data_IF_703042806322
#
_entry.id   IF_703042806322
#
_cell.length_a   1.000
_cell.length_b   1.000
_cell.length_c   1.000
_cell.angle_alpha   90.00
_cell.angle_beta   90.00
_cell.angle_gamma   90.00
#
_symmetry.space_group_name_H-M   'P 1'
#
loop_
_entity.id
_entity.type
_entity.pdbx_description
1 polymer ?
#
# COMPACT_ATOMS: atom_id res chain seq x y z
N UNK A 1 -56.83 2.26 4.22
CA UNK A 1 -55.72 2.30 4.21
C UNK A 1 -54.99 1.82 5.54
N UNK A 2 -55.54 2.91 7.04
CA UNK A 2 -55.03 2.56 8.42
C UNK A 2 -55.36 1.28 9.02
N UNK A 3 -56.45 0.53 8.71
CA UNK A 3 -56.66 -0.54 9.31
C UNK A 3 -56.15 -1.67 8.71
N UNK A 4 -55.64 -2.16 7.24
CA UNK A 4 -54.76 -3.00 6.91
C UNK A 4 -53.76 -3.17 7.21
N UNK A 5 -52.56 -1.76 7.42
CA UNK A 5 -51.51 -1.67 8.26
C UNK A 5 -51.45 -1.99 9.64
N UNK A 6 -52.33 -1.39 10.29
CA UNK A 6 -52.73 -1.96 11.64
C UNK A 6 -52.55 -3.96 11.99
N UNK A 7 -53.79 -4.09 10.98
CA UNK A 7 -53.76 -5.43 11.68
C UNK A 7 -52.28 -6.23 11.12
N UNK A 8 -51.66 -5.87 10.17
CA UNK A 8 -50.00 -6.68 9.68
C UNK A 8 -49.07 -5.97 10.53
N UNK A 9 -49.08 -4.86 11.35
CA UNK A 9 -47.96 -4.55 12.39
C UNK A 9 -48.60 -5.57 13.63
N UNK A 10 -50.13 -5.05 14.22
CA UNK A 10 -50.72 -6.32 15.36
C UNK A 10 -50.22 -7.90 14.65
N UNK A 11 -49.68 -8.47 14.20
CA UNK A 11 -49.89 -9.77 13.48
C UNK A 11 -47.93 -9.81 13.39
N UNK A 12 -47.48 -8.97 13.16
CA UNK A 12 -46.06 -8.68 12.95
C UNK A 12 -45.47 -8.32 14.63
N UNK A 13 -46.34 -7.94 15.77
CA UNK A 13 -45.62 -7.36 16.67
C UNK A 13 -45.67 -8.95 18.01
N UNK A 14 -47.10 -9.51 17.70
CA UNK A 14 -47.36 -10.74 18.18
C UNK A 14 -46.36 -12.09 18.00
N UNK A 15 -45.99 -11.46 16.87
CA UNK A 15 -44.70 -12.93 16.71
C UNK A 15 -43.28 -12.48 16.60
N UNK A 16 -43.50 -11.32 17.40
CA UNK A 16 -41.34 -10.70 17.91
C UNK A 16 -40.56 -10.40 16.51
N UNK A 17 -41.34 -10.04 15.57
CA UNK A 17 -40.91 -9.81 13.52
C UNK A 17 -40.99 -8.17 13.77
N UNK A 18 -40.50 -7.22 14.47
CA UNK A 18 -40.58 -6.20 14.17
C UNK A 18 -39.40 -5.42 14.35
N UNK A 19 -38.24 -6.34 14.67
CA UNK A 19 -36.92 -6.12 14.41
C UNK A 19 -35.97 -6.08 13.62
N UNK A 20 -36.56 -6.84 12.78
CA UNK A 20 -36.27 -6.54 10.69
C UNK A 20 -35.94 -5.53 10.44
N UNK A 21 -34.61 -5.24 9.49
CA UNK A 21 -34.22 -4.66 8.84
C UNK A 21 -35.83 -3.62 8.11
N UNK A 22 -35.63 -1.99 8.00
CA UNK A 22 -36.88 -1.93 7.41
C UNK A 22 -36.92 -2.07 5.92
N UNK A 23 -36.06 -2.82 4.87
CA UNK A 23 -36.14 -3.25 4.10
C UNK A 23 -37.21 -4.27 3.68
N UNK A 24 -36.92 -5.36 4.63
CA UNK A 24 -37.76 -6.58 4.65
C UNK A 24 -38.98 -6.20 5.43
N UNK A 25 -39.33 -5.29 5.90
CA UNK A 25 -40.81 -4.85 6.42
C UNK A 25 -41.59 -4.42 4.97
N UNK A 26 -40.54 -3.97 4.36
CA UNK A 26 -41.61 -2.98 3.14
C UNK A 26 -41.58 -3.85 2.00
N UNK A 27 -40.82 -5.08 1.98
CA UNK A 27 -41.30 -5.98 1.01
C UNK A 27 -42.41 -6.92 1.23
N UNK A 28 -42.41 -7.07 2.77
CA UNK A 28 -43.61 -8.00 3.12
C UNK A 28 -44.97 -6.89 3.11
N UNK A 29 -44.96 -5.77 3.49
CA UNK A 29 -46.19 -5.11 3.31
C UNK A 29 -46.73 -4.67 1.11
N UNK A 30 -44.94 -4.81 0.48
CA UNK A 30 -45.53 -4.76 -1.02
C UNK A 30 -45.94 -6.08 -1.44
N UNK A 31 -45.56 -7.16 -0.74
CA UNK A 31 -46.41 -8.90 -1.01
C UNK A 31 -47.27 -8.66 -0.72
N UNK A 32 -47.93 -8.17 0.69
CA UNK A 32 -49.27 -8.30 0.94
C UNK A 32 -50.01 -7.69 -0.07
N UNK A 33 -49.76 -6.88 -0.08
CA UNK A 33 -50.40 -5.77 -0.54
C UNK A 33 -51.02 -5.83 -2.36
N UNK A 34 -50.01 -6.67 -2.94
CA UNK A 34 -50.18 -7.38 -4.38
C UNK A 34 -51.10 -9.11 -4.27
N UNK A 35 -50.99 -9.55 -3.45
CA UNK A 35 -51.41 -11.19 -3.17
C UNK A 35 -52.57 -11.14 -2.18
N UNK A 36 -52.86 -10.75 -1.19
CA UNK A 36 -53.85 -10.58 -0.01
C UNK A 36 -54.00 -11.39 1.27
N UNK A 37 -53.16 -12.04 0.82
CA UNK A 37 -52.58 -13.63 1.88
C UNK A 37 -52.03 -13.37 3.05
N UNK A 38 -52.48 -13.06 4.08
CA UNK A 38 -51.57 -12.47 5.54
C UNK A 38 -50.67 -13.98 5.62
N UNK A 39 -51.09 -15.07 5.53
CA UNK A 39 -50.46 -16.22 5.83
C UNK A 39 -49.08 -16.25 5.42
N UNK A 40 -49.80 -16.40 4.13
CA UNK A 40 -48.20 -16.34 2.55
C UNK A 40 -46.94 -15.63 3.20
N UNK A 41 -47.82 -14.06 3.53
CA UNK A 41 -46.71 -12.70 3.79
C UNK A 41 -45.54 -13.74 4.61
N UNK A 42 -46.65 -13.96 5.61
CA UNK A 42 -45.76 -14.32 6.76
C UNK A 42 -44.59 -15.20 7.09
N UNK A 43 -45.17 -16.69 5.73
CA UNK A 43 -44.10 -17.72 5.22
C UNK A 43 -42.95 -17.29 5.14
N UNK A 44 -43.04 -16.43 3.92
CA UNK A 44 -41.85 -16.27 3.08
C UNK A 44 -41.15 -14.94 4.15
N UNK A 45 -41.61 -13.72 4.76
CA UNK A 45 -41.11 -13.14 5.58
C UNK A 45 -40.34 -14.11 6.78
N UNK A 46 -40.41 -15.45 7.34
CA UNK A 46 -39.57 -16.21 8.37
C UNK A 46 -39.15 -16.94 7.62
N UNK A 47 -38.90 -17.21 6.22
CA UNK A 47 -37.95 -17.75 5.39
C UNK A 47 -36.89 -16.76 4.99
N UNK A 48 -37.27 -15.65 4.45
CA UNK A 48 -36.16 -14.09 4.40
C UNK A 48 -35.32 -13.83 5.51
N UNK A 49 -36.12 -14.24 7.03
CA UNK A 49 -35.74 -13.98 7.97
C UNK A 49 -34.61 -14.72 8.87
N UNK A 50 -35.28 -16.04 8.12
CA UNK A 50 -33.86 -17.03 8.05
C UNK A 50 -32.29 -16.98 7.74
N UNK A 51 -32.63 -16.68 6.72
CA UNK A 51 -31.96 -16.15 5.40
C UNK A 51 -30.68 -15.39 5.78
N UNK A 52 -31.56 -14.79 6.64
CA UNK A 52 -30.92 -13.03 6.95
C UNK A 52 -29.87 -13.80 8.10
N UNK A 53 -30.59 -14.06 9.50
CA UNK A 53 -29.99 -14.29 10.27
C UNK A 53 -29.04 -15.61 9.92
N UNK A 54 -29.12 -16.42 8.72
CA UNK A 54 -27.98 -17.34 8.48
C UNK A 54 -26.90 -16.77 8.18
N UNK A 55 -26.87 -15.93 7.15
CA UNK A 55 -26.31 -14.63 6.64
C UNK A 55 -24.99 -13.86 7.83
N UNK A 56 -25.71 -12.98 8.57
CA UNK A 56 -25.78 -12.37 9.96
C UNK A 56 -24.91 -13.27 10.23
N UNK A 57 -25.01 -14.67 11.09
CA UNK A 57 -24.41 -15.42 11.52
C UNK A 57 -23.00 -16.12 11.05
N UNK A 58 -23.02 -15.85 9.37
CA UNK A 58 -22.05 -16.53 8.42
C UNK A 58 -20.88 -15.26 8.37
N UNK A 59 -21.23 -14.06 8.46
CA UNK A 59 -20.58 -12.56 8.83
C UNK A 59 -19.92 -12.34 10.06
N UNK A 60 -20.79 -12.93 10.78
CA UNK A 60 -20.01 -12.78 12.29
C UNK A 60 -19.13 -13.41 12.30
N UNK A 61 -18.83 -15.13 12.21
CA UNK A 61 -18.13 -16.01 12.19
C UNK A 61 -17.12 -15.58 11.10
N UNK A 62 -17.21 -14.48 10.16
CA UNK A 62 -16.02 -14.27 8.79
C UNK A 62 -15.23 -13.20 10.06
N UNK A 63 -16.09 -12.50 10.53
CA UNK A 63 -15.37 -11.29 11.78
C UNK A 63 -14.89 -11.61 12.61
N UNK A 64 -15.06 -12.96 13.28
CA UNK A 64 -14.07 -13.81 14.32
C UNK A 64 -13.05 -14.25 13.39
N UNK A 65 -13.19 -15.11 12.46
CA UNK A 65 -11.82 -15.98 11.60
C UNK A 65 -11.25 -14.85 11.39
N UNK A 66 -10.96 -13.46 11.23
CA UNK A 66 -10.17 -12.75 10.38
C UNK A 66 -9.89 -11.12 11.49
N UNK A 67 -10.62 -11.38 12.94
CA UNK A 67 -10.40 -10.44 13.94
C UNK A 67 -10.88 -11.12 15.17
N UNK A 68 -10.18 -11.97 15.77
CA UNK A 68 -10.19 -12.88 17.24
C UNK A 68 -9.40 -12.12 18.06
N UNK A 69 -10.35 -10.68 18.77
CA UNK A 69 -10.34 -10.68 19.99
C UNK A 69 -11.14 -11.66 21.03
N UNK A 70 -10.67 -12.40 21.52
CA UNK A 70 -10.77 -13.42 22.34
C UNK A 70 -10.90 -12.65 23.36
N UNK A 71 -12.09 -13.05 24.64
CA UNK A 71 -12.31 -12.33 25.94
C UNK A 71 -11.14 -12.39 26.96
N UNK A 72 -10.69 -11.45 26.95
CA UNK A 72 -9.07 -11.40 27.38
C UNK A 72 -9.57 -9.76 28.37
N UNK A 73 -9.11 -10.17 30.05
CA UNK A 73 -8.95 -9.17 30.51
C UNK A 73 -8.16 -8.08 29.95
N UNK A 74 -9.12 -6.99 30.48
CA UNK A 74 -8.50 -5.63 29.89
C UNK A 74 -6.99 -5.91 30.34
N UNK A 75 -5.86 -5.43 29.42
CA UNK A 75 -4.52 -5.59 29.76
C UNK A 75 -4.02 -5.04 30.50
N UNK A 76 -3.05 -5.11 31.78
CA UNK A 76 -3.01 -4.06 33.10
C UNK A 76 -2.31 -3.57 32.36
N UNK A 77 -2.32 -1.79 32.83
CA UNK A 77 -1.52 -1.24 32.56
C UNK A 77 0.28 -1.13 31.88
N UNK A 78 0.85 -2.24 33.03
CA UNK A 78 1.96 -3.41 32.90
C UNK A 78 2.45 -3.66 31.56
N UNK A 79 1.01 -4.57 30.89
CA UNK A 79 1.03 -5.17 29.03
C UNK A 79 0.77 -4.16 28.07
N UNK A 80 0.86 -3.09 28.42
CA UNK A 80 0.68 -2.24 27.16
C UNK A 80 1.73 -1.40 26.74
N UNK A 81 1.80 -1.63 25.24
CA UNK A 81 2.59 -1.36 24.08
C UNK A 81 2.57 0.23 24.35
N UNK A 82 3.50 0.72 24.65
CA UNK A 82 3.70 2.59 24.20
C UNK A 82 3.56 2.56 23.20
N UNK A 83 2.51 3.51 22.61
CA UNK A 83 2.03 4.72 21.22
C UNK A 83 3.30 4.87 20.67
N UNK A 84 3.37 5.29 19.42
CA UNK A 84 4.30 4.96 18.80
C UNK A 84 4.43 7.32 19.10
N UNK A 85 3.26 7.76 19.44
CA UNK A 85 3.33 8.73 19.70
C UNK A 85 2.88 9.23 21.02
N UNK A 86 3.46 10.02 21.89
CA UNK A 86 2.27 10.08 23.18
C UNK A 86 1.45 10.62 23.11
N UNK A 87 0.55 10.17 23.91
CA UNK A 87 -1.29 10.36 24.13
C UNK A 87 -1.55 11.80 24.81
N UNK A 88 -0.20 12.47 25.46
CA UNK A 88 -0.46 13.75 25.36
C UNK A 88 0.10 14.59 25.12
N UNK A 89 0.33 14.02 23.46
CA UNK A 89 0.91 15.15 22.56
C UNK A 89 -0.10 16.53 22.46
N UNK A 90 0.43 17.91 22.63
CA UNK A 90 -0.26 19.09 21.45
C UNK A 90 -0.37 18.74 20.18
N UNK A 91 -1.68 19.39 20.54
CA UNK A 91 -2.27 19.82 19.31
C UNK A 91 -2.17 21.20 18.70
N UNK A 92 -1.44 21.43 17.78
CA UNK A 92 -0.85 22.65 17.23
C UNK A 92 -1.64 23.04 15.79
N UNK A 93 -2.21 24.43 15.71
CA UNK A 93 -2.74 25.10 14.66
C UNK A 93 -1.82 24.38 13.28
N UNK A 94 -2.46 24.09 12.36
CA UNK A 94 -1.97 23.97 10.95
C UNK A 94 -1.47 25.44 10.16
N UNK A 95 -0.27 25.38 10.26
CA UNK A 95 0.24 26.83 9.18
C UNK A 95 0.20 26.38 7.77
N UNK A 96 -1.11 26.54 6.82
CA UNK A 96 -0.99 26.34 5.89
C UNK A 96 -0.45 27.43 4.62
N UNK A 97 0.48 27.32 3.91
CA UNK A 97 0.38 28.03 2.72
C UNK A 97 -0.62 28.12 1.73
N UNK A 98 -1.83 28.75 1.83
CA UNK A 98 -2.65 29.11 0.79
C UNK A 98 -2.35 29.81 -0.25
N UNK A 99 -2.75 28.50 -1.81
CA UNK A 99 -2.57 29.57 -2.77
C UNK A 99 -3.92 30.03 -3.43
N UNK A 100 -3.99 31.02 -4.40
CA UNK A 100 -5.22 31.05 -5.37
C UNK A 100 -5.42 29.52 -6.37
N UNK A 101 -6.64 29.69 -6.59
CA UNK A 101 -6.90 28.35 -7.79
C UNK A 101 -6.31 28.52 -9.20
N UNK A 102 -5.91 29.80 -9.93
CA UNK A 102 -5.04 29.94 -10.90
C UNK A 102 -3.67 29.03 -10.63
N UNK A 103 -3.35 29.68 -9.27
CA UNK A 103 -1.57 29.19 -9.02
C UNK A 103 -1.53 27.37 -8.95
N UNK A 104 -2.77 27.66 -8.31
CA UNK A 104 -2.72 25.86 -7.65
C UNK A 104 -3.09 25.02 -9.25
N UNK A 105 -3.84 25.90 -10.38
CA UNK A 105 -4.43 24.82 -11.71
C UNK A 105 -2.69 25.24 -12.25
N UNK A 106 -2.37 25.61 -12.09
CA UNK A 106 -0.99 26.36 -13.20
C UNK A 106 0.10 25.32 -12.45
N UNK A 107 0.10 25.11 -11.34
CA UNK A 107 1.64 24.21 -10.57
C UNK A 107 1.34 23.01 -11.10
N UNK A 108 -0.29 22.52 -10.46
CA UNK A 108 -0.61 21.27 -10.94
C UNK A 108 -0.34 20.48 -12.21
N UNK A 109 -0.38 21.70 -13.20
CA UNK A 109 0.24 21.12 -14.94
C UNK A 109 1.43 21.11 -14.64
N UNK A 110 1.98 21.95 -14.39
CA UNK A 110 3.91 21.82 -14.26
C UNK A 110 4.09 20.54 -13.72
N UNK A 111 3.49 20.44 -12.51
CA UNK A 111 4.01 18.93 -11.61
C UNK A 111 3.67 17.93 -12.62
N UNK A 112 2.84 17.87 -13.31
CA UNK A 112 1.67 16.74 -14.07
C UNK A 112 3.22 16.74 -14.78
N UNK A 113 3.08 17.58 -15.77
CA UNK A 113 4.52 17.40 -17.10
C UNK A 113 6.21 17.09 -16.83
N UNK A 114 6.74 17.83 -15.61
CA UNK A 114 7.78 17.15 -14.80
C UNK A 114 7.60 15.66 -14.61
N UNK A 115 6.24 15.31 -13.79
CA UNK A 115 6.34 13.68 -13.75
C UNK A 115 6.09 13.03 -14.56
N UNK A 116 5.84 13.39 -15.98
CA UNK A 116 5.28 12.84 -17.28
C UNK A 116 6.77 12.43 -17.89
N UNK A 117 8.00 13.26 -17.66
CA UNK A 117 8.61 12.91 -18.24
C UNK A 117 9.21 11.81 -17.57
N UNK A 118 9.35 11.60 -16.53
CA UNK A 118 10.01 10.50 -15.63
C UNK A 118 9.81 9.08 -16.71
N UNK A 119 11.14 8.14 -16.43
CA UNK A 119 10.61 7.04 -17.39
C UNK A 119 11.90 6.12 -16.52
N UNK A 120 11.89 4.90 -15.98
CA UNK A 120 12.94 3.84 -15.87
C UNK A 120 13.63 3.81 -16.32
N UNK A 121 14.97 3.79 -15.87
CA UNK A 121 16.40 3.72 -16.55
C UNK A 121 17.06 2.81 -16.12
N UNK A 122 17.72 2.07 -17.21
CA UNK A 122 18.33 0.92 -17.16
C UNK A 122 19.94 0.98 -17.40
N UNK A 123 20.33 2.09 -17.76
CA UNK A 123 21.41 2.46 -18.57
C UNK A 123 22.02 3.47 -17.49
N UNK A 124 23.27 3.73 -16.55
CA UNK A 124 23.42 4.75 -16.34
C UNK A 124 24.90 5.08 -16.46
N UNK A 125 25.21 6.76 -16.19
CA UNK A 125 26.44 7.70 -15.98
C UNK A 125 26.92 6.59 -14.93
N UNK A 126 28.32 6.71 -14.70
CA UNK A 126 29.34 6.90 -13.78
C UNK A 126 29.60 7.66 -13.22
N UNK A 127 29.01 9.20 -13.61
CA UNK A 127 29.47 10.38 -13.24
C UNK A 127 28.57 10.33 -11.30
N UNK A 128 29.82 10.96 -10.95
CA UNK A 128 29.63 11.12 -9.25
C UNK A 128 28.61 12.00 -8.98
N UNK A 129 27.06 11.63 -8.23
CA UNK A 129 26.56 12.73 -7.54
C UNK A 129 26.78 13.07 -6.19
N UNK A 130 26.85 14.21 -5.93
CA UNK A 130 26.72 14.32 -5.04
C UNK A 130 26.04 13.91 -3.44
N UNK A 131 26.56 13.10 -2.35
CA UNK A 131 26.11 12.73 -1.47
C UNK A 131 25.00 13.50 -0.49
N UNK A 132 25.35 15.09 -0.40
CA UNK A 132 24.18 16.06 -0.26
C UNK A 132 22.74 15.57 -1.00
N UNK A 133 22.97 15.67 -2.01
CA UNK A 133 22.00 15.39 -2.94
C UNK A 133 21.03 14.39 -2.96
N UNK A 134 21.73 13.04 -2.72
CA UNK A 134 21.28 11.56 -1.69
C UNK A 134 20.02 12.11 -0.63
N UNK A 135 21.34 12.45 0.28
CA UNK A 135 20.44 12.88 1.78
C UNK A 135 19.26 13.95 1.49
N UNK A 136 19.31 15.16 0.82
CA UNK A 136 17.96 15.59 0.59
C UNK A 136 16.69 14.88 0.07
N UNK A 137 17.30 13.95 -1.07
CA UNK A 137 16.22 12.60 -1.82
C UNK A 137 15.52 12.47 -0.41
N UNK A 138 16.30 11.76 0.19
CA UNK A 138 15.84 11.06 1.56
C UNK A 138 15.21 11.40 2.60
N UNK A 139 15.85 12.71 2.83
CA UNK A 139 14.69 13.61 3.82
C UNK A 139 13.34 13.98 3.15
N UNK A 140 13.37 14.07 2.06
CA UNK A 140 12.15 14.37 0.89
C UNK A 140 10.78 13.16 1.29
N UNK A 141 11.89 11.88 1.14
CA UNK A 141 11.30 11.15 1.46
C UNK A 141 10.45 10.41 2.33
N UNK A 142 11.01 10.65 3.69
CA UNK A 142 10.93 10.59 5.19
C UNK A 142 9.65 11.40 5.24
N UNK A 143 9.13 12.74 4.94
CA UNK A 143 8.31 13.15 4.56
C UNK A 143 6.97 13.00 4.48
N UNK A 144 7.00 11.13 4.40
CA UNK A 144 5.69 10.48 3.54
C UNK A 144 4.57 10.31 5.23
N UNK A 145 3.17 9.97 4.86
CA UNK A 145 2.68 9.85 5.89
C UNK A 145 2.70 8.71 6.12
N UNK A 146 2.38 7.57 7.68
CA UNK A 146 2.55 6.59 7.89
C UNK A 146 1.83 5.81 8.80
N UNK A 147 1.09 4.80 8.68
CA UNK A 147 -0.03 4.40 9.88
C UNK A 147 0.62 4.98 11.57
N UNK A 148 -0.17 5.57 12.38
CA UNK A 148 0.12 5.51 13.48
C UNK A 148 1.43 6.95 13.73
N UNK A 149 1.69 7.15 12.40
CA UNK A 149 2.72 8.26 12.17
C UNK A 149 4.32 7.38 13.08
N UNK A 150 4.63 5.93 12.48
CA UNK A 150 5.39 5.08 13.20
C UNK A 150 6.29 4.95 12.21
N UNK A 151 6.59 5.93 11.21
CA UNK A 151 7.97 6.29 10.39
C UNK A 151 8.32 5.20 9.70
N UNK A 152 7.91 3.71 9.03
CA UNK A 152 8.49 2.45 9.47
C UNK A 152 9.90 2.22 8.17
N UNK A 153 9.96 2.98 7.75
CA UNK A 153 11.29 3.04 6.24
C UNK A 153 13.03 3.20 6.93
N UNK A 154 13.92 2.55 6.37
CA UNK A 154 14.99 2.39 6.32
C UNK A 154 15.13 2.98 4.65
N UNK A 155 16.05 3.59 5.01
CA UNK A 155 17.28 3.69 3.26
C UNK A 155 18.42 3.46 4.04
N UNK A 156 18.89 2.60 2.80
CA UNK A 156 20.36 2.33 3.15
C UNK A 156 21.22 3.17 1.55
N UNK A 157 21.83 4.05 1.53
CA UNK A 157 22.64 4.39 0.41
C UNK A 157 23.91 3.48 0.05
N UNK A 158 24.21 3.51 -1.10
CA UNK A 158 25.10 2.28 -1.03
C UNK A 158 26.10 2.81 -1.87
N UNK A 159 27.66 3.71 -1.77
CA UNK A 159 27.95 4.05 -3.40
C UNK A 159 29.62 3.15 -3.38
N UNK A 160 30.05 2.46 -2.53
CA UNK A 160 31.35 1.67 -1.69
C UNK A 160 31.05 0.86 -3.30
N UNK A 161 31.58 0.74 -4.16
CA UNK A 161 32.21 -0.39 -5.42
C UNK A 161 31.98 -1.83 -4.86
N UNK A 162 32.94 -2.05 -3.60
CA UNK A 162 32.53 -3.63 -3.49
C UNK A 162 31.60 -3.88 -2.99
N UNK A 163 30.54 -3.32 -2.31
CA UNK A 163 29.24 -3.39 -1.66
C UNK A 163 28.68 -3.52 -2.98
N UNK A 164 28.54 -2.46 -3.69
CA UNK A 164 27.64 -2.41 -5.02
C UNK A 164 28.11 -3.83 -5.99
N UNK A 165 29.19 -4.29 -5.79
CA UNK A 165 29.47 -5.77 -6.73
C UNK A 165 29.26 -6.70 -6.41
N UNK A 166 29.06 -6.46 -4.82
CA UNK A 166 28.52 -7.91 -3.86
C UNK A 166 27.07 -8.21 -3.92
N UNK A 167 26.30 -6.94 -4.20
CA UNK A 167 24.82 -7.05 -4.58
C UNK A 167 24.62 -7.22 -5.97
N UNK A 168 25.50 -6.88 -6.75
CA UNK A 168 24.85 -7.14 -7.87
C UNK A 168 24.77 -8.76 -8.22
N UNK A 169 26.16 -9.13 -7.56
CA UNK A 169 26.75 -10.95 -7.89
C UNK A 169 25.41 -11.84 -7.18
N UNK A 170 24.44 -11.40 -6.01
CA UNK A 170 23.62 -11.84 -4.89
C UNK A 170 22.36 -11.80 -6.33
N UNK A 171 21.92 -10.28 -7.12
CA UNK A 171 20.66 -10.17 -7.49
C UNK A 171 20.65 -10.96 -9.12
N UNK A 172 22.21 -11.19 -9.64
CA UNK A 172 22.18 -11.46 -11.14
C UNK A 172 22.10 -12.94 -10.95
N UNK A 173 22.57 -13.83 -9.62
CA UNK A 173 22.05 -15.24 -9.57
C UNK A 173 20.78 -15.46 -8.97
N UNK A 174 20.55 -14.82 -8.17
CA UNK A 174 18.55 -15.09 -8.50
C UNK A 174 18.02 -14.74 -9.39
N UNK A 175 18.09 -13.71 -10.44
CA UNK A 175 17.57 -13.36 -11.57
C UNK A 175 17.93 -14.58 -12.42
N UNK A 176 18.42 -15.16 -12.40
CA UNK A 176 19.18 -16.27 -13.41
C UNK A 176 17.96 -17.83 -13.23
N UNK A 177 18.18 -17.63 -12.11
CA UNK A 177 16.92 -18.93 -11.17
C UNK A 177 15.36 -18.51 -11.58
N UNK A 178 15.13 -16.90 -11.63
CA UNK A 178 13.82 -16.53 -11.66
C UNK A 178 13.52 -16.15 -13.00
N UNK A 179 14.50 -16.29 -14.19
CA UNK A 179 13.90 -15.96 -15.38
C UNK A 179 13.75 -17.34 -15.98
N UNK A 180 14.74 -18.78 -15.31
CA UNK A 180 14.80 -19.85 -15.88
C UNK A 180 13.71 -20.47 -14.99
N UNK A 181 13.35 -20.40 -13.96
CA UNK A 181 12.38 -21.11 -13.10
C UNK A 181 10.99 -20.80 -12.65
N UNK A 182 11.24 -19.56 -11.73
CA UNK A 182 10.45 -19.01 -10.82
C UNK A 182 9.48 -18.19 -11.58
N UNK A 183 9.68 -17.38 -12.44
CA UNK A 183 8.32 -16.10 -13.27
C UNK A 183 7.69 -16.99 -14.10
N UNK A 184 7.85 -17.83 -14.73
CA UNK A 184 6.99 -18.63 -15.48
C UNK A 184 7.09 -17.92 -16.83
N UNK A 185 6.09 -18.98 -17.82
CA UNK A 185 6.17 -18.12 -19.05
C UNK A 185 5.25 -16.77 -19.73
N UNK A 186 4.36 -16.94 -18.57
CA UNK A 186 3.51 -15.53 -18.63
C UNK A 186 4.02 -14.21 -18.55
N UNK A 187 4.65 -14.56 -17.19
CA UNK A 187 5.29 -13.37 -16.40
C UNK A 187 6.79 -12.96 -17.42
N UNK A 188 7.37 -13.69 -17.46
CA UNK A 188 8.91 -13.78 -18.66
C UNK A 188 8.08 -13.15 -20.25
N UNK A 189 7.48 -13.80 -20.61
CA UNK A 189 6.60 -12.94 -22.02
C UNK A 189 6.59 -11.80 -21.80
N UNK A 190 5.40 -11.31 -20.89
CA UNK A 190 5.22 -9.75 -20.28
C UNK A 190 6.60 -9.04 -20.09
N UNK A 191 7.30 -9.51 -20.02
CA UNK A 191 8.75 -9.14 -19.47
C UNK A 191 9.71 -8.65 -20.90
N UNK A 192 9.18 -9.21 -22.25
CA UNK A 192 10.05 -9.13 -23.44
C UNK A 192 10.43 -7.66 -24.00
N UNK A 193 9.08 -7.26 -23.74
CA UNK A 193 8.77 -5.26 -24.56
C UNK A 193 9.91 -4.94 -23.68
N UNK A 194 10.02 -4.90 -22.32
CA UNK A 194 11.11 -4.46 -21.39
C UNK A 194 12.56 -4.65 -22.12
N UNK A 195 13.09 -5.54 -22.70
CA UNK A 195 14.18 -6.33 -23.27
C UNK A 195 15.03 -6.67 -21.97
N UNK A 196 14.59 -6.45 -20.65
CA UNK A 196 15.47 -7.11 -19.28
C UNK A 196 16.07 -8.80 -19.54
N UNK A 197 17.11 -8.85 -19.00
CA UNK A 197 17.29 -10.03 -18.61
C UNK A 197 17.96 -10.05 -17.08
N UNK A 198 18.59 -11.51 -16.82
CA UNK A 198 19.41 -11.45 -15.71
C UNK A 198 20.54 -10.51 -15.01
N UNK A 199 21.49 -10.11 -16.25
CA UNK A 199 22.28 -8.99 -15.99
C UNK A 199 21.82 -7.49 -15.77
N UNK A 200 22.44 -6.93 -14.68
CA UNK A 200 21.93 -5.83 -13.61
C UNK A 200 23.36 -4.86 -13.67
N UNK A 201 23.76 -5.12 -14.94
CA UNK A 201 25.05 -3.44 -15.19
C UNK A 201 25.02 -2.39 -14.03
N UNK A 202 23.81 -2.00 -14.20
CA UNK A 202 23.27 -0.77 -13.63
C UNK A 202 23.74 -0.83 -12.28
N UNK A 203 23.73 -1.90 -11.53
CA UNK A 203 23.80 -2.01 -10.08
C UNK A 203 25.28 -1.65 -9.46
N UNK A 204 26.39 -1.71 -10.76
CA UNK A 204 27.76 -1.45 -10.74
C UNK A 204 27.56 -0.20 -11.07
N UNK A 205 27.58 0.39 -12.25
CA UNK A 205 27.73 1.95 -13.17
C UNK A 205 26.88 2.97 -12.54
N UNK A 206 25.51 3.13 -11.88
CA UNK A 206 25.26 4.03 -10.89
C UNK A 206 25.88 4.03 -9.54
N UNK A 207 26.36 5.75 -9.94
CA UNK A 207 27.25 5.98 -8.58
C UNK A 207 26.61 6.00 -6.96
N UNK A 208 25.41 5.83 -7.07
CA UNK A 208 24.40 5.41 -5.57
C UNK A 208 23.90 4.01 -6.25
N UNK A 209 23.61 3.26 -5.07
CA UNK A 209 22.31 2.34 -4.70
C UNK A 209 21.55 2.89 -3.59
N UNK A 210 20.44 3.16 -3.61
CA UNK A 210 19.62 3.17 -2.33
C UNK A 210 18.50 1.94 -2.15
N UNK A 211 18.44 1.24 -1.18
CA UNK A 211 18.09 0.09 -0.77
C UNK A 211 16.89 0.61 0.19
N UNK A 212 15.48 0.60 0.07
CA UNK A 212 14.61 0.82 0.42
C UNK A 212 14.10 -0.52 1.69
N UNK A 213 14.01 -0.36 3.14
CA UNK A 213 13.67 -1.31 3.88
C UNK A 213 12.53 -0.75 4.73
N UNK A 214 11.58 -1.74 4.28
CA UNK A 214 10.26 -1.63 5.74
C UNK A 214 10.69 -2.62 7.08
N UNK A 215 10.93 -1.90 7.85
CA UNK A 215 10.47 -2.14 9.28
C UNK A 215 8.85 -2.65 9.35
N UNK A 216 9.14 -4.44 9.65
CA UNK A 216 8.08 -4.81 10.06
C UNK A 216 7.33 -4.61 11.49
N UNK A 217 7.75 -4.19 12.56
CA UNK A 217 7.56 -3.77 13.48
C UNK A 217 8.35 -2.84 14.19
N UNK A 218 8.92 -1.93 15.19
CA UNK A 218 9.78 -1.24 16.41
C UNK A 218 10.09 -2.19 17.34
N UNK A 219 11.16 -2.71 17.46
CA UNK A 219 11.71 -3.39 18.71
C UNK A 219 12.01 -1.92 19.60
N UNK A 220 11.46 -2.33 21.36
CA UNK A 220 11.31 -1.52 22.11
C UNK A 220 12.64 -1.65 22.93
N UNK A 221 13.09 -0.88 24.23
CA UNK A 221 14.27 -0.93 24.48
C UNK A 221 13.94 -2.43 25.99
N UNK A 222 12.49 -2.65 26.27
CA UNK A 222 12.12 -3.57 27.16
C UNK A 222 11.80 -5.19 26.55
N UNK A 223 12.50 -5.04 25.20
CA UNK A 223 12.66 -6.18 24.29
C UNK A 223 11.12 -6.80 23.80
N UNK A 224 10.07 -5.86 24.02
CA UNK A 224 8.74 -5.82 23.45
C UNK A 224 9.08 -5.14 21.73
N UNK A 225 7.90 -5.84 21.17
CA UNK A 225 7.51 -5.39 19.59
C UNK A 225 6.55 -4.33 19.55
N UNK A 226 6.84 -2.63 19.40
CA UNK A 226 5.30 -1.92 18.45
C UNK A 226 5.19 -2.77 17.25
N UNK A 227 3.74 -2.69 16.88
CA UNK A 227 3.69 -2.98 15.40
C UNK A 227 3.22 -1.62 14.85
N UNK A 228 4.47 -1.89 13.55
CA UNK A 228 3.96 -0.97 12.61
C UNK A 228 2.89 -0.98 11.40
N UNK A 229 1.75 -0.24 11.65
CA UNK A 229 0.60 -0.29 11.19
C UNK A 229 0.82 -0.23 9.39
N UNK A 230 0.24 -0.88 8.25
CA UNK A 230 0.50 -0.63 7.60
C UNK A 230 1.99 -0.04 6.78
N UNK A 231 2.28 -1.09 7.35
CA UNK A 231 4.37 -0.79 7.51
C UNK A 231 4.73 -0.68 5.71
N UNK A 232 4.21 -1.75 4.70
CA UNK A 232 4.50 -1.79 3.48
C UNK A 232 3.76 -0.62 2.49
N UNK A 233 3.15 -0.35 2.82
CA UNK A 233 2.00 0.98 1.79
C UNK A 233 2.84 2.14 2.40
N UNK A 234 3.10 2.25 3.80
CA UNK A 234 3.65 3.49 4.05
C UNK A 234 4.86 3.24 2.94
N UNK A 235 5.90 2.71 3.45
CA UNK A 235 7.20 2.69 3.20
C UNK A 235 6.87 2.94 1.28
N UNK A 236 6.06 2.30 0.40
CA UNK A 236 5.57 2.05 -0.78
C UNK A 236 5.08 4.19 -1.07
N UNK A 237 4.53 4.60 -0.46
CA UNK A 237 4.25 5.95 -0.35
C UNK A 237 5.69 6.77 -0.27
N UNK A 238 6.39 6.32 0.57
CA UNK A 238 7.85 7.24 1.23
C UNK A 238 8.73 6.95 -0.57
N UNK A 239 8.66 5.33 -0.63
CA UNK A 239 9.19 5.29 -2.54
C UNK A 239 8.46 6.04 -3.18
N UNK A 240 7.46 6.11 -2.79
CA UNK A 240 6.53 7.40 -4.30
C UNK A 240 7.20 8.62 -4.26
N UNK A 241 7.46 8.98 -3.27
CA UNK A 241 7.92 10.38 -2.84
C UNK A 241 9.89 10.39 -3.57
N UNK A 242 10.29 9.48 -3.02
CA UNK A 242 11.66 9.44 -3.57
C UNK A 242 11.72 9.42 -4.71
N UNK A 243 10.98 8.83 -5.59
CA UNK A 243 10.83 8.51 -7.42
C UNK A 243 10.91 10.22 -7.57
N UNK A 244 9.34 11.03 -7.06
CA UNK A 244 9.42 12.21 -7.71
C UNK A 244 10.35 13.13 -7.40
N UNK A 245 11.49 13.11 -5.82
CA UNK A 245 12.47 13.87 -5.91
C UNK A 245 14.04 13.77 -6.57
N UNK A 246 13.83 12.20 -6.86
CA UNK A 246 14.99 11.83 -7.83
C UNK A 246 14.24 12.53 -9.29
N UNK A 247 13.17 12.55 -9.26
CA UNK A 247 12.77 12.78 -11.15
C UNK A 247 13.48 14.89 -10.82
N UNK A 248 12.65 15.60 -9.63
CA UNK A 248 12.77 16.82 -9.75
C UNK A 248 13.92 17.58 -9.70
N UNK A 249 15.51 16.26 -9.03
CA UNK A 249 16.41 16.94 -9.22
C UNK A 249 17.40 16.47 -10.19
N UNK A 250 16.66 16.21 -11.48
CA UNK A 250 17.12 15.61 -12.40
C UNK A 250 18.06 14.64 -12.40
N UNK A 251 17.45 13.02 -11.88
CA UNK A 251 18.24 12.28 -11.68
C UNK A 251 17.34 11.24 -12.38
N UNK A 252 17.53 10.00 -12.63
CA UNK A 252 16.72 8.98 -13.34
C UNK A 252 17.37 7.80 -12.13
N UNK A 253 16.94 6.89 -12.35
CA UNK A 253 16.80 5.93 -11.49
C UNK A 253 15.53 4.59 -11.91
N UNK A 254 15.87 3.86 -11.69
CA UNK A 254 15.37 2.17 -12.24
C UNK A 254 14.49 1.39 -10.28
N UNK A 255 12.61 1.57 -10.46
CA UNK A 255 12.17 0.52 -9.18
C UNK A 255 12.70 -0.54 -9.75
N UNK A 256 12.97 -1.40 -9.06
CA UNK A 256 13.34 -2.82 -8.88
C UNK A 256 12.72 -3.24 -7.79
N UNK A 257 12.56 -4.50 -7.61
CA UNK A 257 12.24 -5.58 -6.24
C UNK A 257 12.79 -7.23 -7.12
N UNK A 258 14.02 -6.83 -6.34
CA UNK A 258 14.40 -7.95 -6.71
C UNK A 258 14.09 -9.26 -6.10
N UNK A 259 13.29 -10.30 -6.17
CA UNK A 259 12.41 -11.30 -5.86
C UNK A 259 13.62 -12.33 -5.16
N UNK A 260 13.17 -12.78 -4.56
CA UNK A 260 14.14 -13.48 -3.23
C UNK A 260 15.78 -13.58 -2.87
N UNK A 261 16.28 -11.82 -2.98
CA UNK A 261 17.19 -11.52 -2.90
C UNK A 261 17.25 -10.78 -1.32
N UNK A 262 16.36 -10.09 -0.54
CA UNK A 262 15.76 -9.89 0.55
C UNK A 262 16.86 -10.16 1.27
N UNK A 263 16.84 -11.53 1.85
CA UNK A 263 17.27 -12.52 2.68
C UNK A 263 19.05 -12.24 2.81
N UNK A 264 19.31 -11.95 1.59
CA UNK A 264 20.66 -12.49 1.01
C UNK A 264 21.08 -10.85 1.24
N UNK A 265 20.54 -10.10 0.74
CA UNK A 265 20.76 -8.66 0.82
C UNK A 265 20.83 -7.95 2.47
N UNK A 266 19.71 -8.42 2.83
CA UNK A 266 19.96 -7.63 4.73
C UNK A 266 20.63 -8.38 5.17
N UNK A 267 21.63 -9.39 4.90
CA UNK A 267 22.19 -10.08 5.57
C UNK A 267 23.73 -9.30 5.09
N UNK A 268 24.05 -8.74 4.24
CA UNK A 268 24.84 -8.43 2.82
C UNK A 268 25.09 -6.85 3.80
N UNK A 269 24.30 -6.11 4.39
CA UNK A 269 23.81 -5.21 5.02
C UNK A 269 23.83 -4.57 6.40
N UNK A 270 23.97 -6.13 6.89
CA UNK A 270 24.12 -6.28 8.36
C UNK A 270 22.86 -5.28 8.61
N UNK A 271 21.93 -5.64 8.17
CA UNK A 271 19.96 -5.52 8.59
C UNK A 271 19.32 -6.08 9.76
N UNK A 272 18.57 -5.98 10.38
CA UNK A 272 18.05 -6.17 11.73
C UNK A 272 16.70 -7.28 10.99
N UNK A 273 16.44 -7.91 11.65
CA UNK A 273 15.43 -8.95 11.35
C UNK A 273 14.01 -8.53 11.41
N UNK A 274 13.85 -7.42 11.77
CA UNK A 274 12.54 -6.49 11.54
C UNK A 274 12.45 -5.90 10.32
N UNK A 275 14.06 -5.32 9.29
CA UNK A 275 13.51 -4.73 8.24
C UNK A 275 13.36 -5.93 7.20
N UNK A 276 12.67 -5.68 6.06
CA UNK A 276 12.58 -6.56 4.81
C UNK A 276 12.65 -5.49 3.76
N UNK A 277 13.37 -5.69 2.62
CA UNK A 277 13.88 -4.94 1.44
C UNK A 277 12.41 -4.92 1.05
N UNK A 278 12.23 -3.58 0.42
CA UNK A 278 10.71 -3.13 -0.52
C UNK A 278 11.32 -3.12 -2.02
N UNK A 279 12.29 -1.96 -1.78
CA UNK A 279 12.82 -1.86 -3.28
C UNK A 279 14.39 -1.22 -3.14
N UNK A 280 14.74 -1.62 -4.31
CA UNK A 280 16.46 -1.46 -4.73
C UNK A 280 16.13 -0.47 -6.19
N UNK A 281 17.04 1.08 -5.64
CA UNK A 281 17.27 1.68 -6.61
C UNK A 281 18.66 2.05 -6.65
N UNK A 282 18.71 1.84 -7.90
CA UNK A 282 20.57 2.71 -8.54
C UNK A 282 19.69 4.01 -9.15
N UNK A 283 20.70 5.17 -8.64
CA UNK A 283 20.62 6.46 -8.65
C UNK A 283 21.52 7.33 -9.33
N UNK A 284 21.68 8.15 -10.57
CA UNK A 284 22.33 8.99 -11.32
C UNK A 284 22.00 8.94 -12.40
N UNK A 285 22.71 9.92 -13.15
CA UNK A 285 22.53 10.41 -14.47
C UNK A 285 22.11 9.19 -15.13
N UNK A 286 21.07 9.22 -16.54
CA UNK A 286 21.02 8.40 -17.69
C UNK A 286 22.67 8.31 -18.21
N UNK A 287 22.78 7.00 -18.62
CA UNK A 287 24.43 7.14 -20.17
C UNK A 287 23.91 7.88 -20.79
N UNK A 288 24.76 8.24 -21.83
CA UNK A 288 24.44 9.46 -23.44
C UNK A 288 23.72 7.90 -24.24
N UNK A 289 23.92 6.61 -24.00
CA UNK A 289 23.56 5.92 -24.86
C UNK A 289 22.03 5.31 -24.45
N UNK A 290 21.78 5.86 -23.04
CA UNK A 290 20.19 5.28 -22.84
C UNK A 290 19.45 5.49 -23.66
N UNK A 291 18.93 4.43 -24.12
CA UNK A 291 17.32 3.81 -23.92
C UNK A 291 15.98 3.26 -23.24
N UNK A 292 15.07 3.99 -23.84
CA UNK A 292 13.65 3.32 -22.94
C UNK A 292 12.56 2.50 -24.09
N UNK A 293 11.84 1.82 -23.95
CA UNK A 293 10.69 0.92 -24.73
C UNK A 293 9.91 2.66 -24.70
N UNK A 294 9.38 2.87 -26.18
CA UNK A 294 8.59 3.06 -26.67
C UNK A 294 6.63 3.03 -25.66
N UNK A 295 6.97 3.05 -24.62
CA UNK A 295 5.11 3.09 -24.03
C UNK A 295 5.10 3.94 -23.95
N UNK A 296 3.55 3.82 -23.81
CA UNK A 296 2.63 4.95 -23.77
C UNK A 296 1.71 4.53 -22.27
N UNK A 297 1.82 5.72 -21.27
CA UNK A 297 0.70 5.52 -20.25
C UNK A 297 -0.67 5.46 -20.22
N UNK A 298 -1.40 4.86 -19.86
CA UNK A 298 -3.29 5.12 -19.84
C UNK A 298 -3.89 6.44 -20.03
N UNK A 299 -4.38 7.13 -21.01
CA UNK A 299 -5.57 8.16 -20.94
C UNK A 299 -6.04 8.27 -19.38
N UNK A 300 -6.64 9.15 -19.31
CA UNK A 300 -6.79 10.49 -17.98
C UNK A 300 -8.06 9.47 -17.40
N UNK A 301 -8.88 9.45 -18.79
CA UNK A 301 -10.52 8.23 -18.44
C UNK A 301 -10.18 7.12 -18.50
N UNK A 302 -9.29 6.54 -18.49
CA UNK A 302 -9.16 5.32 -18.16
C UNK A 302 -8.83 4.66 -16.15
N UNK A 303 -8.83 5.69 -15.75
CA UNK A 303 -7.77 6.15 -14.83
C UNK A 303 -8.48 7.05 -13.65
N UNK A 304 -9.47 7.76 -13.86
CA UNK A 304 -9.97 8.69 -13.81
C UNK A 304 -11.92 8.11 -13.39
N UNK A 305 -12.77 8.18 -12.55
CA UNK A 305 -14.01 8.16 -12.40
C UNK A 305 -14.39 9.35 -11.82
N UNK A 306 -15.35 9.75 -11.75
CA UNK A 306 -16.07 10.91 -11.54
C UNK A 306 -17.60 10.72 -10.65
N UNK A 307 -18.07 10.67 -9.42
CA UNK A 307 -19.25 10.72 -8.95
C UNK A 307 -20.10 11.83 -8.74
#
# INVERSE_FOLDING_TARGET
MAGVVLKLLNTLLQNGLLTLPAGLLMAALWWYWNNGSASKAQKELRLAAQQFRKLSAAMTKNVIEYGGVGDSEEPTHHDLVPPAVPADIDHILLQHNRRTLEDSFTRSVNFYELMNQRRSVRFFSKEPVSEKVIENLIRTAGTAPSGAHTEPWQFVAVRDPDYKQKIREIVESEEEINYMKRMGSQWTNDLRALRTTHIKEYLTDAPWLVLVFKQVYTPLPDGRKRNNYYHEISTALSGGILLAAIQNAGLVTLTSTPMNCGPALKSLLGRPAHEKLLLLLPVGLPSATCTVPNIHRKKLNEILTVF
#
